data_IF_661489775704
#
_entry.id   IF_661489775704
#
_cell.length_a   1.000
_cell.length_b   1.000
_cell.length_c   1.000
_cell.angle_alpha   90.00
_cell.angle_beta   90.00
_cell.angle_gamma   90.00
#
_symmetry.space_group_name_H-M   'P 1'
#
loop_
_entity.id
_entity.type
_entity.pdbx_description
1 polymer ?
#
# COMPACT_ATOMS: atom_id res chain seq x y z
N UNK A 1 27.53 15.88 7.91
CA UNK A 1 27.12 14.60 8.19
C UNK A 1 28.93 13.92 7.96
N UNK A 2 29.34 13.52 9.23
CA UNK A 2 30.92 13.51 9.32
C UNK A 2 31.41 12.65 8.10
N UNK A 3 30.40 11.51 7.30
CA UNK A 3 31.30 10.34 6.53
C UNK A 3 30.43 10.03 5.69
N UNK A 4 30.42 11.16 3.85
CA UNK A 4 30.07 11.12 2.81
C UNK A 4 30.13 9.85 1.81
N UNK A 5 31.01 8.95 2.62
CA UNK A 5 31.66 8.30 1.80
C UNK A 5 31.27 7.02 1.91
N UNK A 6 30.55 6.41 3.77
CA UNK A 6 30.25 5.38 3.99
C UNK A 6 29.23 4.74 3.00
N UNK A 7 28.25 5.24 1.98
CA UNK A 7 27.47 4.56 1.32
C UNK A 7 27.61 3.93 0.07
N UNK A 8 28.47 5.05 -0.54
CA UNK A 8 29.55 4.45 -2.03
C UNK A 8 30.23 3.38 -0.98
N UNK A 9 31.29 3.98 -0.32
CA UNK A 9 31.92 2.37 0.79
C UNK A 9 31.57 1.07 0.56
N UNK A 10 30.26 1.25 1.56
CA UNK A 10 29.36 0.15 1.56
C UNK A 10 28.89 -0.66 0.31
N UNK A 11 28.72 -0.12 -0.25
CA UNK A 11 28.32 -0.40 -1.83
C UNK A 11 29.19 -1.05 -2.45
N UNK A 12 30.19 -0.55 -2.15
CA UNK A 12 31.52 -1.23 -2.94
C UNK A 12 31.88 -2.33 -1.92
N UNK A 13 32.05 -2.35 -0.58
CA UNK A 13 31.86 -3.63 -0.27
C UNK A 13 30.94 -4.90 -0.50
N UNK A 14 29.68 -4.72 -0.38
CA UNK A 14 28.89 -5.76 -1.19
C UNK A 14 29.13 -5.66 -2.30
N UNK A 15 29.60 -5.47 -3.49
CA UNK A 15 30.02 -5.79 -4.87
C UNK A 15 31.15 -6.56 -4.47
N UNK A 16 32.30 -6.34 -3.70
CA UNK A 16 33.40 -7.51 -3.51
C UNK A 16 32.89 -8.78 -3.16
N UNK A 17 31.96 -8.57 -1.60
CA UNK A 17 31.42 -10.13 -1.39
C UNK A 17 30.38 -10.88 -2.77
N UNK A 18 29.77 -10.15 -3.56
CA UNK A 18 29.41 -10.71 -5.12
C UNK A 18 30.41 -10.88 -6.00
N UNK A 19 31.25 -10.49 -6.57
CA UNK A 19 32.37 -10.92 -6.74
C UNK A 19 32.85 -11.88 -6.17
N UNK A 20 33.37 -12.02 -5.23
CA UNK A 20 33.95 -13.55 -4.01
C UNK A 20 32.95 -14.93 -4.57
N UNK A 21 31.71 -14.63 -4.26
CA UNK A 21 30.65 -15.44 -4.75
C UNK A 21 30.65 -15.97 -6.16
N UNK A 22 31.62 -15.12 -7.26
CA UNK A 22 31.04 -15.04 -8.62
C UNK A 22 32.66 -15.77 -8.91
N UNK A 23 33.59 -15.94 -8.15
CA UNK A 23 34.97 -16.72 -8.30
C UNK A 23 34.89 -18.28 -7.32
N UNK A 24 33.92 -18.03 -6.05
CA UNK A 24 33.82 -19.63 -5.48
C UNK A 24 33.15 -20.24 -5.61
N UNK A 25 32.11 -19.79 -6.38
CA UNK A 25 30.63 -20.58 -6.45
C UNK A 25 30.77 -21.22 -8.12
N UNK A 26 29.79 -22.27 -7.92
CA UNK A 26 30.17 -23.37 -9.14
C UNK A 26 30.43 -22.67 -10.39
N UNK A 27 31.30 -23.27 -11.41
CA UNK A 27 31.89 -23.04 -12.49
C UNK A 27 30.98 -22.63 -13.12
N UNK A 28 30.71 -21.29 -14.46
CA UNK A 28 29.82 -21.32 -15.58
C UNK A 28 29.91 -22.64 -16.39
N UNK A 29 28.59 -22.72 -17.17
CA UNK A 29 28.70 -24.10 -17.99
C UNK A 29 29.85 -23.82 -18.98
N UNK A 30 30.42 -22.84 -19.44
CA UNK A 30 31.50 -22.44 -20.45
C UNK A 30 32.57 -22.28 -19.85
N UNK A 31 33.05 -22.13 -18.49
CA UNK A 31 34.44 -22.35 -17.41
C UNK A 31 34.92 -20.82 -17.78
N UNK A 32 33.76 -19.81 -17.69
CA UNK A 32 34.03 -18.69 -17.16
C UNK A 32 33.95 -18.31 -16.30
N UNK A 33 34.36 -16.77 -15.85
CA UNK A 33 34.37 -16.03 -15.14
C UNK A 33 32.52 -15.46 -14.78
N UNK A 34 32.08 -16.02 -13.91
CA UNK A 34 30.54 -15.39 -13.30
C UNK A 34 30.17 -14.41 -12.99
N UNK A 35 30.00 -13.23 -13.53
CA UNK A 35 29.59 -11.96 -12.84
C UNK A 35 28.59 -11.88 -12.79
N UNK A 36 28.14 -11.45 -10.85
CA UNK A 36 26.81 -12.13 -10.54
C UNK A 36 26.17 -10.61 -11.40
N UNK A 37 24.74 -10.75 -11.30
CA UNK A 37 24.02 -9.59 -11.99
C UNK A 37 23.85 -8.21 -10.90
N UNK A 38 24.07 -8.22 -9.47
CA UNK A 38 24.11 -7.66 -8.70
C UNK A 38 25.23 -6.66 -8.68
N UNK A 39 26.22 -6.70 -8.97
CA UNK A 39 27.68 -6.38 -9.42
C UNK A 39 27.33 -5.28 -10.29
N UNK A 40 26.74 -5.22 -11.17
CA UNK A 40 27.06 -3.79 -12.00
C UNK A 40 25.74 -2.69 -11.25
N UNK A 41 24.78 -3.13 -10.44
CA UNK A 41 24.01 -2.89 -9.65
C UNK A 41 24.30 -1.60 -8.68
N UNK A 42 25.07 -2.60 -7.98
CA UNK A 42 26.04 -2.04 -6.89
C UNK A 42 27.19 -0.83 -7.46
N UNK A 43 27.73 -1.34 -8.24
CA UNK A 43 28.98 -0.65 -8.81
C UNK A 43 28.21 1.05 -9.33
N UNK A 44 26.92 0.83 -10.18
CA UNK A 44 25.76 1.77 -10.71
C UNK A 44 25.67 2.81 -9.23
N UNK A 45 25.24 2.37 -8.66
CA UNK A 45 24.76 2.47 -7.25
C UNK A 45 25.47 3.59 -5.84
N UNK A 46 26.99 3.27 -5.71
CA UNK A 46 27.89 3.61 -5.42
C UNK A 46 28.73 4.81 -6.11
N UNK A 47 28.12 4.85 -7.69
CA UNK A 47 28.78 6.18 -8.79
C UNK A 47 27.86 7.45 -8.31
N UNK A 48 26.47 6.74 -8.30
CA UNK A 48 25.45 7.55 -8.47
C UNK A 48 25.10 8.41 -6.71
N UNK A 49 25.14 7.39 -5.54
CA UNK A 49 25.91 7.88 -4.74
C UNK A 49 26.56 8.81 -3.90
N UNK A 50 27.98 8.36 -4.66
CA UNK A 50 29.15 9.61 -4.39
C UNK A 50 28.75 10.60 -5.87
N UNK A 51 28.49 10.66 -6.96
CA UNK A 51 28.25 12.19 -7.96
C UNK A 51 27.21 12.72 -6.87
N UNK A 52 26.07 12.24 -6.94
CA UNK A 52 24.40 12.54 -6.37
C UNK A 52 24.18 12.52 -4.84
N UNK A 53 25.27 13.61 -4.18
CA UNK A 53 24.75 13.83 -2.90
C UNK A 53 23.54 14.25 -1.90
N UNK A 54 22.84 13.85 -3.09
CA UNK A 54 21.44 14.60 -2.91
C UNK A 54 20.66 13.46 -2.13
N UNK A 55 19.18 13.53 -1.45
CA UNK A 55 18.51 12.57 -1.21
C UNK A 55 17.87 11.89 -2.67
N UNK A 56 17.98 12.42 -3.67
CA UNK A 56 17.88 11.78 -5.11
C UNK A 56 19.08 10.25 -5.05
N UNK A 57 20.44 10.85 -5.04
CA UNK A 57 21.56 9.51 -4.94
C UNK A 57 21.08 8.77 -3.90
N UNK A 58 20.61 9.06 -2.79
CA UNK A 58 19.96 8.22 -1.51
C UNK A 58 18.91 7.47 -1.66
N UNK A 59 17.59 7.29 -2.15
CA UNK A 59 17.26 6.56 -2.91
C UNK A 59 17.80 5.97 -3.78
N UNK A 60 17.95 6.35 -4.89
CA UNK A 60 18.33 5.28 -6.08
C UNK A 60 19.65 3.97 -5.48
N UNK A 61 20.56 4.67 -4.38
CA UNK A 61 21.49 4.13 -3.77
C UNK A 61 20.67 2.94 -3.12
N UNK A 62 19.47 3.38 -1.74
CA UNK A 62 18.58 2.31 -1.91
C UNK A 62 17.78 1.18 -2.03
N UNK A 63 17.63 1.48 -3.58
CA UNK A 63 17.06 0.94 -4.32
C UNK A 63 18.01 -0.47 -4.99
N UNK A 64 19.17 0.41 -4.57
CA UNK A 64 20.12 -0.96 -5.52
C UNK A 64 20.39 -1.98 -4.40
N UNK A 65 20.67 -0.80 -2.94
CA UNK A 65 20.84 -1.83 -1.91
C UNK A 65 19.37 -3.00 -2.07
N UNK A 66 18.37 -2.68 -1.79
CA UNK A 66 17.25 -3.05 -2.08
C UNK A 66 17.57 -4.49 -3.73
N UNK A 67 17.62 -3.82 -4.63
CA UNK A 67 17.10 -4.95 -5.72
C UNK A 67 18.44 -5.64 -5.02
N UNK A 68 19.54 -5.81 -5.18
CA UNK A 68 20.57 -6.78 -4.32
C UNK A 68 20.66 -7.51 -3.27
N UNK A 69 19.78 -7.03 -2.60
CA UNK A 69 19.07 -7.86 -1.20
C UNK A 69 18.47 -8.98 -1.54
N UNK A 70 17.34 -8.14 -2.60
CA UNK A 70 16.44 -9.19 -2.86
C UNK A 70 17.03 -10.49 -3.91
N UNK A 71 17.41 -10.30 -4.80
CA UNK A 71 18.46 -11.23 -5.44
C UNK A 71 19.28 -12.09 -4.43
N UNK A 72 20.00 -11.59 -3.75
CA UNK A 72 21.05 -12.37 -2.85
C UNK A 72 20.24 -13.34 -2.32
N UNK A 73 18.91 -12.93 -1.42
CA UNK A 73 17.73 -13.87 -0.83
C UNK A 73 17.46 -14.78 -1.97
N UNK A 74 16.98 -14.20 -2.77
CA UNK A 74 16.27 -15.11 -3.89
C UNK A 74 17.00 -16.29 -4.45
N UNK A 75 18.80 -16.27 -4.35
CA UNK A 75 19.22 -17.20 -5.06
C UNK A 75 20.12 -17.97 -3.74
N UNK A 76 19.19 -18.42 -2.61
CA UNK A 76 19.07 -19.02 -1.36
C UNK A 76 20.76 -18.88 -0.99
N UNK A 77 20.72 -19.93 -0.25
CA UNK A 77 21.95 -20.25 0.57
C UNK A 77 22.70 -20.88 -0.34
N UNK A 78 22.55 -21.95 -1.21
CA UNK A 78 22.92 -22.94 -1.88
C UNK A 78 23.29 -24.35 -1.04
N UNK A 79 23.59 -25.70 -1.28
CA UNK A 79 23.48 -26.06 -0.94
C UNK A 79 25.14 -26.43 -0.80
N UNK A 80 25.79 -25.38 -0.67
CA UNK A 80 27.50 -25.39 -0.98
C UNK A 80 27.70 -24.65 0.61
N UNK A 81 27.01 -24.48 1.43
CA UNK A 81 27.49 -24.34 2.61
C UNK A 81 28.49 -25.38 3.79
N UNK A 82 28.45 -26.83 3.24
CA UNK A 82 29.14 -27.93 3.61
C UNK A 82 30.27 -28.46 2.75
N UNK A 83 31.22 -28.99 3.03
CA UNK A 83 32.50 -29.10 2.24
C UNK A 83 33.27 -27.85 2.27
N UNK A 84 34.33 -28.16 1.24
CA UNK A 84 35.41 -27.91 1.47
C UNK A 84 35.48 -26.15 0.91
N UNK A 85 34.45 -25.39 -0.11
CA UNK A 85 33.66 -24.11 -0.25
C UNK A 85 33.39 -23.64 0.76
N UNK A 86 32.31 -24.78 1.52
CA UNK A 86 31.56 -23.94 2.20
C UNK A 86 32.14 -22.25 3.05
N UNK A 87 33.45 -22.39 3.74
CA UNK A 87 33.90 -21.23 4.57
C UNK A 87 34.29 -20.12 3.54
N UNK A 88 34.83 -20.32 2.35
CA UNK A 88 34.56 -18.95 1.21
C UNK A 88 33.48 -18.72 0.71
N UNK A 89 32.44 -19.35 0.46
CA UNK A 89 31.06 -19.46 0.48
C UNK A 89 30.45 -18.11 1.08
N UNK A 90 30.62 -18.61 2.73
CA UNK A 90 30.46 -18.15 4.19
C UNK A 90 30.52 -16.56 3.41
N UNK A 91 32.15 -16.60 3.82
CA UNK A 91 32.88 -15.04 3.77
C UNK A 91 32.37 -14.55 2.96
N UNK A 92 31.77 -14.11 1.91
CA UNK A 92 32.08 -13.79 0.80
C UNK A 92 30.25 -13.48 0.91
N UNK A 93 29.80 -14.45 1.39
CA UNK A 93 28.15 -13.75 2.15
C UNK A 93 28.47 -12.69 2.96
N UNK A 94 29.08 -12.82 4.13
CA UNK A 94 28.97 -12.01 5.25
C UNK A 94 29.88 -10.77 4.80
N UNK A 95 30.45 -10.55 3.82
CA UNK A 95 31.71 -9.45 3.59
C UNK A 95 30.49 -8.70 2.86
N UNK A 96 29.35 -9.48 2.10
CA UNK A 96 28.31 -8.95 1.01
C UNK A 96 27.36 -8.26 1.59
N UNK A 97 27.19 -9.01 3.03
CA UNK A 97 25.77 -8.60 3.67
C UNK A 97 26.36 -7.04 4.83
N UNK A 98 27.33 -7.34 5.14
CA UNK A 98 27.95 -6.10 5.97
C UNK A 98 28.05 -4.91 5.01
N UNK A 99 28.55 -4.83 4.07
CA UNK A 99 28.10 -4.11 2.93
C UNK A 99 26.60 -2.98 2.66
N UNK A 100 25.81 -3.85 2.48
CA UNK A 100 24.86 -3.65 2.24
C UNK A 100 23.63 -2.91 3.22
N UNK A 101 24.30 -3.53 4.58
CA UNK A 101 23.71 -2.55 5.85
C UNK A 101 24.36 -1.60 5.89
N UNK A 102 26.06 -1.68 6.11
CA UNK A 102 26.39 0.08 5.95
C UNK A 102 25.88 0.74 5.37
N UNK A 103 25.89 0.52 3.58
CA UNK A 103 25.15 1.38 2.65
C UNK A 103 23.61 1.88 2.71
N UNK A 104 22.91 0.65 3.52
CA UNK A 104 21.82 1.05 4.01
C UNK A 104 21.51 1.84 5.18
N UNK A 105 22.33 2.38 5.98
CA UNK A 105 22.31 2.43 7.37
C UNK A 105 23.21 4.32 6.88
N UNK A 106 23.87 4.43 6.05
CA UNK A 106 24.45 5.74 5.58
C UNK A 106 23.24 6.40 4.71
N UNK A 107 22.40 5.39 3.92
CA UNK A 107 21.45 6.46 3.01
C UNK A 107 20.13 6.56 3.56
N UNK A 108 19.98 6.00 4.90
CA UNK A 108 18.24 6.29 5.53
C UNK A 108 18.86 7.32 6.64
N UNK A 109 20.27 7.23 6.74
CA UNK A 109 20.90 8.43 7.93
C UNK A 109 20.75 9.86 7.22
N UNK A 110 20.99 10.18 5.66
CA UNK A 110 21.48 11.14 4.83
C UNK A 110 19.85 11.56 4.32
N UNK A 111 18.78 10.52 4.27
CA UNK A 111 17.25 11.04 4.33
C UNK A 111 16.67 11.65 5.42
N UNK A 112 17.17 11.56 6.52
CA UNK A 112 16.95 12.09 8.00
C UNK A 112 17.62 12.92 8.13
N UNK A 113 19.06 13.21 8.11
CA UNK A 113 19.49 15.02 8.31
C UNK A 113 19.11 15.65 7.84
N UNK A 114 18.52 15.58 6.51
CA UNK A 114 17.58 16.90 5.36
C UNK A 114 16.74 17.33 6.09
N UNK A 115 15.94 17.09 7.46
CA UNK A 115 15.13 17.44 8.20
C UNK A 115 14.88 18.29 9.39
N UNK A 116 16.13 19.06 9.66
CA UNK A 116 16.70 19.67 10.68
C UNK A 116 16.25 20.91 9.73
N UNK A 117 15.20 22.05 9.98
CA UNK A 117 14.89 23.24 9.46
C UNK A 117 15.51 24.22 10.17
N UNK A 118 16.84 24.80 9.67
CA UNK A 118 17.57 25.78 9.85
C UNK A 118 17.57 26.74 8.77
N UNK A 119 17.01 27.97 8.76
CA UNK A 119 16.87 28.48 7.42
C UNK A 119 16.92 28.66 5.86
N UNK A 120 16.17 29.18 5.49
CA UNK A 120 16.58 30.15 4.53
C UNK A 120 15.10 30.98 3.90
N UNK A 121 14.98 32.12 3.48
CA UNK A 121 14.37 33.13 2.89
C UNK A 121 14.15 33.28 1.44
N UNK A 122 12.87 33.46 0.47
CA UNK A 122 13.04 33.56 -0.65
C UNK A 122 13.55 32.77 -1.57
N UNK A 123 12.93 31.80 -2.08
CA UNK A 123 12.88 30.61 -3.63
C UNK A 123 11.50 30.95 -4.19
N UNK A 124 11.60 31.12 -5.14
CA UNK A 124 9.98 31.23 -5.88
C UNK A 124 9.62 29.71 -5.70
N UNK A 125 8.28 29.33 -6.18
CA UNK A 125 7.62 28.55 -5.98
C UNK A 125 7.93 27.32 -6.47
N UNK A 126 8.97 26.44 -5.51
CA UNK A 126 9.22 24.83 -5.90
C UNK A 126 7.96 24.47 -6.40
N UNK A 127 7.79 23.80 -7.80
CA UNK A 127 6.94 22.83 -8.24
C UNK A 127 6.73 21.65 -7.16
N UNK A 128 5.44 21.72 -6.21
CA UNK A 128 5.47 20.66 -5.46
C UNK A 128 5.69 19.22 -5.86
N UNK A 129 6.62 18.66 -5.80
CA UNK A 129 5.97 17.18 -6.08
C UNK A 129 5.96 16.40 -5.32
N UNK A 130 5.31 16.54 -4.31
CA UNK A 130 5.12 15.69 -3.02
C UNK A 130 3.42 15.45 -3.35
N UNK A 131 2.53 15.92 -4.56
CA UNK A 131 1.62 15.86 -4.73
C UNK A 131 1.63 14.69 -5.79
N UNK A 132 2.58 14.76 -6.80
CA UNK A 132 2.87 13.73 -7.74
C UNK A 132 3.54 12.96 -6.97
N UNK A 133 3.68 12.60 -5.91
CA UNK A 133 4.42 11.40 -5.65
C UNK A 133 3.24 10.60 -4.68
N UNK A 134 2.21 11.34 -3.81
CA UNK A 134 0.54 11.13 -2.93
C UNK A 134 0.47 10.36 -4.27
N UNK A 135 -0.07 11.20 -5.30
CA UNK A 135 -0.83 10.13 -6.28
C UNK A 135 -0.31 9.40 -7.24
N UNK A 136 1.08 9.18 -7.63
CA UNK A 136 1.60 7.56 -7.96
C UNK A 136 1.31 6.55 -6.94
N UNK A 137 2.36 7.05 -5.59
CA UNK A 137 2.15 6.41 -4.47
C UNK A 137 0.99 5.78 -3.98
N UNK A 138 -0.34 5.91 -4.13
CA UNK A 138 -1.94 6.17 -4.11
C UNK A 138 -2.13 4.75 -5.27
N UNK A 139 -1.66 5.19 -6.90
CA UNK A 139 -1.77 3.84 -7.95
C UNK A 139 -0.97 2.88 -6.88
N UNK A 140 -0.14 2.58 -7.09
CA UNK A 140 1.13 1.83 -6.40
C UNK A 140 0.74 0.91 -5.19
N UNK A 141 0.28 1.56 -4.60
CA UNK A 141 -0.40 1.10 -3.02
C UNK A 141 -1.80 0.46 -3.46
N UNK A 142 -2.99 0.61 -4.23
CA UNK A 142 -3.86 -0.06 -4.68
C UNK A 142 -3.47 -1.00 -5.40
N UNK A 143 -2.47 -1.19 -6.46
CA UNK A 143 -2.31 -2.35 -7.23
C UNK A 143 -1.72 -3.82 -6.09
N UNK A 144 -0.67 -3.19 -5.24
CA UNK A 144 -0.02 -4.07 -4.50
C UNK A 144 -1.17 -4.62 -3.19
N UNK A 145 -2.10 -3.37 -2.84
CA UNK A 145 -3.15 -4.06 -1.66
C UNK A 145 -4.09 -5.11 -2.46
N UNK A 146 -4.72 -4.48 -3.42
CA UNK A 146 -5.50 -5.51 -4.44
C UNK A 146 -4.80 -6.76 -4.86
N UNK A 147 -3.25 -7.03 -5.01
CA UNK A 147 -3.47 -8.25 -6.03
C UNK A 147 -1.74 -8.69 -5.59
N UNK A 148 -0.69 -7.88 -5.50
CA UNK A 148 0.56 -8.18 -5.28
C UNK A 148 0.82 -8.61 -3.81
N UNK A 149 0.02 -8.09 -3.07
CA UNK A 149 0.84 -8.40 -1.20
C UNK A 149 0.27 -9.33 -1.22
N UNK A 150 -0.77 -10.37 -1.72
CA UNK A 150 -1.82 -11.39 -0.62
C UNK A 150 -0.65 -12.18 -1.62
N UNK A 151 0.27 -12.61 -2.95
CA UNK A 151 1.10 -12.94 -3.92
C UNK A 151 0.90 -14.47 -3.76
N UNK A 152 -0.71 -14.54 -4.23
CA UNK A 152 -1.59 -15.47 -4.48
C UNK A 152 -1.51 -16.27 -6.16
N UNK A 153 -1.01 -15.10 -7.09
CA UNK A 153 -1.08 -15.30 -8.72
C UNK A 153 0.33 -15.61 -9.12
N UNK A 154 0.27 -16.59 -10.56
CA UNK A 154 1.48 -17.29 -10.62
C UNK A 154 2.50 -16.29 -11.61
N UNK A 155 2.30 -14.90 -11.58
CA UNK A 155 3.13 -13.61 -11.50
C UNK A 155 4.00 -13.62 -10.37
N UNK A 156 3.96 -13.96 -9.18
CA UNK A 156 4.24 -13.43 -7.77
C UNK A 156 5.71 -14.34 -8.43
N UNK A 157 6.80 -13.11 -7.91
CA UNK A 157 8.34 -12.94 -8.30
C UNK A 157 8.77 -13.43 -9.59
N UNK A 158 7.87 -12.90 -10.54
CA UNK A 158 8.16 -12.58 -11.91
C UNK A 158 8.71 -10.87 -11.85
N UNK A 159 9.51 -10.38 -12.08
CA UNK A 159 9.70 -9.04 -12.23
C UNK A 159 9.18 -8.48 -13.80
N UNK A 160 9.06 -9.05 -14.48
CA UNK A 160 8.45 -8.46 -15.59
C UNK A 160 6.40 -8.53 -15.54
N UNK A 161 6.11 -9.41 -14.97
CA UNK A 161 4.62 -9.59 -14.42
C UNK A 161 4.21 -8.56 -13.95
N UNK A 162 5.21 -8.05 -12.79
CA UNK A 162 4.75 -7.32 -11.69
C UNK A 162 5.06 -5.93 -12.11
N UNK A 163 5.61 -5.80 -12.46
CA UNK A 163 5.50 -4.54 -13.83
C UNK A 163 4.69 -3.86 -14.23
N UNK A 164 4.18 -5.05 -15.04
CA UNK A 164 2.85 -4.85 -15.94
C UNK A 164 1.71 -5.05 -14.82
N UNK A 165 1.55 -5.83 -13.85
CA UNK A 165 0.70 -5.84 -12.79
C UNK A 165 0.43 -4.70 -12.54
N UNK A 166 1.81 -3.85 -11.65
CA UNK A 166 1.34 -2.57 -11.07
C UNK A 166 0.73 -1.35 -12.38
N UNK A 167 0.90 -1.12 -12.98
CA UNK A 167 0.55 -0.42 -14.11
C UNK A 167 -1.40 -0.92 -14.66
N UNK A 168 -1.21 -2.41 -14.53
CA UNK A 168 -2.54 -2.80 -15.23
C UNK A 168 -3.52 -2.42 -13.90
N UNK A 169 -3.35 -3.27 -12.58
CA UNK A 169 -3.94 -2.90 -11.08
C UNK A 169 -3.99 -1.26 -10.69
N UNK A 170 -2.72 -0.46 -10.91
CA UNK A 170 -2.88 1.38 -11.29
C UNK A 170 -4.08 1.73 -11.88
N UNK A 171 -4.55 1.02 -12.81
CA UNK A 171 -5.30 1.66 -13.63
C UNK A 171 -6.85 0.82 -12.96
N UNK A 172 -6.95 -0.03 -12.87
CA UNK A 172 -8.16 -1.04 -12.54
C UNK A 172 -8.39 -0.43 -11.14
N UNK A 173 -7.47 -0.72 -9.77
CA UNK A 173 -7.83 -0.18 -9.06
C UNK A 173 -7.69 0.98 -8.26
N UNK A 174 -6.44 1.40 -8.34
CA UNK A 174 -5.80 3.00 -8.34
C UNK A 174 -6.80 4.11 -8.39
N UNK A 175 -7.00 4.06 -10.15
CA UNK A 175 -7.85 5.00 -10.82
C UNK A 175 -8.90 5.14 -10.29
N UNK A 176 -9.81 4.37 -10.21
CA UNK A 176 -11.17 4.48 -9.22
C UNK A 176 -11.21 4.80 -7.82
N UNK A 177 -10.46 4.17 -6.97
CA UNK A 177 -9.59 4.34 -5.94
C UNK A 177 -9.63 6.26 -5.63
N UNK A 178 -8.53 7.30 -7.10
CA UNK A 178 -8.51 7.95 -6.76
C UNK A 178 -9.58 9.19 -7.08
N UNK A 179 -10.56 9.05 -8.56
CA UNK A 179 -11.41 9.38 -7.94
C UNK A 179 -12.66 9.10 -7.09
N UNK A 180 -12.91 8.42 -7.02
CA UNK A 180 -13.72 7.94 -5.39
C UNK A 180 -13.41 8.94 -4.52
N UNK A 181 -12.00 9.13 -4.23
CA UNK A 181 -11.51 10.17 -3.26
C UNK A 181 -11.56 11.45 -3.84
N UNK A 182 -11.74 11.92 -5.34
CA UNK A 182 -11.39 12.97 -5.52
C UNK A 182 -13.36 13.57 -5.50
N UNK A 183 -13.71 12.69 -5.97
CA UNK A 183 -15.61 13.13 -5.53
C UNK A 183 -15.90 13.42 -4.10
N UNK A 184 -15.43 12.59 -3.34
CA UNK A 184 -15.94 12.78 -2.15
C UNK A 184 -15.10 14.10 -1.59
N UNK A 185 -14.04 14.56 -1.65
CA UNK A 185 -13.08 15.98 -1.51
C UNK A 185 -13.94 16.77 -1.96
N UNK A 186 -14.08 16.41 -2.97
CA UNK A 186 -14.81 18.04 -3.73
C UNK A 186 -16.26 18.28 -3.37
N UNK A 187 -17.04 17.35 -3.43
CA UNK A 187 -18.26 17.17 -2.34
C UNK A 187 -18.54 17.94 -0.76
N UNK A 188 -16.79 17.87 -0.41
CA UNK A 188 -16.95 17.74 1.05
C UNK A 188 -16.97 16.59 2.18
N UNK A 189 -17.29 15.11 1.02
CA UNK A 189 -18.01 14.39 2.12
C UNK A 189 -17.00 13.76 2.89
N UNK A 190 -17.42 13.10 4.59
CA UNK A 190 -15.89 12.32 5.18
C UNK A 190 -15.75 10.66 4.93
N UNK A 191 -15.48 10.61 6.01
CA UNK A 191 -14.60 9.21 5.42
C UNK A 191 -16.11 8.16 4.89
N UNK A 192 -17.12 8.16 6.09
CA UNK A 192 -18.62 7.16 5.96
C UNK A 192 -18.92 7.39 4.48
N UNK A 193 -18.98 8.28 3.72
CA UNK A 193 -19.31 8.54 2.44
C UNK A 193 -18.43 7.71 1.32
N UNK A 194 -17.07 8.21 1.34
CA UNK A 194 -16.02 7.50 0.83
C UNK A 194 -15.71 5.85 0.55
N UNK A 195 -16.11 5.51 2.20
CA UNK A 195 -16.30 4.05 2.50
C UNK A 195 -17.58 3.52 1.63
N UNK A 196 -18.43 3.97 1.53
CA UNK A 196 -19.47 3.37 0.62
C UNK A 196 -19.42 3.63 -0.71
N UNK A 197 -18.72 4.51 -1.25
CA UNK A 197 -18.36 4.65 -2.64
C UNK A 197 -17.34 3.58 -2.88
N UNK A 198 -16.48 3.23 -1.84
CA UNK A 198 -15.19 2.30 -1.94
C UNK A 198 -16.36 0.97 -2.21
N UNK A 199 -17.09 0.70 -1.52
CA UNK A 199 -17.91 -0.02 -1.25
C UNK A 199 -18.97 -0.39 -2.94
N UNK A 200 -19.17 0.22 -3.37
CA UNK A 200 -19.38 0.49 -4.75
C UNK A 200 -18.77 -0.15 -5.62
N UNK A 201 -17.36 0.14 -5.50
CA UNK A 201 -16.81 0.33 -6.68
C UNK A 201 -16.00 -1.63 -6.05
N UNK A 202 -15.91 -1.48 -4.82
CA UNK A 202 -15.23 -3.18 -4.47
C UNK A 202 -17.05 -4.07 -4.97
N UNK A 203 -17.84 -3.88 -5.39
CA UNK A 203 -19.42 -4.51 -5.46
C UNK A 203 -19.51 -4.23 -7.17
N UNK A 204 -18.64 -3.54 -7.77
CA UNK A 204 -18.80 -3.42 -9.52
C UNK A 204 -17.38 -4.52 -9.46
N UNK A 205 -16.23 -4.36 -8.94
CA UNK A 205 -15.34 -4.78 -9.48
C UNK A 205 -15.16 -6.95 -9.64
N UNK A 206 -16.14 -7.07 -8.34
CA UNK A 206 -16.41 -8.37 -7.99
C UNK A 206 -17.28 -9.19 -9.20
N UNK A 207 -18.43 -8.26 -9.12
CA UNK A 207 -19.58 -8.34 -9.64
C UNK A 207 -20.00 -8.21 -11.42
N UNK A 208 -19.02 -6.98 -11.57
CA UNK A 208 -19.86 -6.36 -12.93
C UNK A 208 -18.81 -6.63 -13.91
N UNK A 209 -17.44 -6.70 -13.23
CA UNK A 209 -15.92 -6.18 -14.08
C UNK A 209 -16.02 -7.69 -14.40
N UNK A 210 -15.08 -8.17 -13.52
CA UNK A 210 -14.63 -9.61 -13.43
C UNK A 210 -15.45 -11.05 -13.07
N UNK A 211 -16.68 -10.25 -12.58
CA UNK A 211 -17.70 -11.31 -12.09
C UNK A 211 -17.76 -12.36 -11.30
N UNK A 212 -16.20 -12.75 -10.89
CA UNK A 212 -15.80 -13.34 -9.74
C UNK A 212 -16.99 -14.04 -8.67
N UNK A 213 -17.67 -12.93 -8.55
CA UNK A 213 -18.44 -13.81 -7.78
C UNK A 213 -19.63 -14.78 -7.89
N UNK A 214 -19.60 -14.95 -9.05
CA UNK A 214 -21.27 -15.75 -9.85
C UNK A 214 -19.77 -17.00 -10.71
N UNK A 215 -18.74 -16.90 -10.32
CA UNK A 215 -17.62 -17.81 -11.22
C UNK A 215 -18.14 -19.03 -10.61
N UNK A 216 -18.34 -20.68 -11.05
CA UNK A 216 -17.98 -21.82 -10.58
C UNK A 216 -16.59 -22.47 -10.50
N UNK A 217 -15.56 -21.90 -11.47
CA UNK A 217 -14.01 -21.76 -11.59
C UNK A 217 -13.65 -20.53 -11.48
N UNK A 218 -12.12 -20.59 -10.90
CA UNK A 218 -11.80 -19.52 -11.24
C UNK A 218 -10.21 -19.46 -11.53
N UNK A 219 -9.88 -20.17 -12.91
CA UNK A 219 -8.85 -20.20 -13.39
C UNK A 219 -7.53 -20.89 -12.67
N UNK A 220 -8.29 -22.14 -12.46
CA UNK A 220 -7.09 -23.18 -12.01
C UNK A 220 -7.03 -22.30 -10.41
N UNK A 221 -7.92 -22.06 -9.61
CA UNK A 221 -7.50 -21.21 -7.95
C UNK A 221 -7.74 -22.54 -7.08
N UNK A 222 -6.44 -22.87 -6.82
CA UNK A 222 -6.47 -23.77 -5.66
C UNK A 222 -7.42 -24.20 -4.06
N UNK A 223 -8.06 -24.89 -3.97
CA UNK A 223 -9.17 -24.08 -2.90
C UNK A 223 -10.82 -23.21 -3.22
N UNK A 224 -10.70 -23.21 -4.57
CA UNK A 224 -12.27 -22.11 -4.74
C UNK A 224 -13.40 -22.98 -4.61
N UNK A 225 -13.27 -24.33 -5.34
CA UNK A 225 -14.30 -25.16 -4.65
C UNK A 225 -14.77 -25.18 -3.04
N UNK A 226 -13.78 -25.00 -2.35
CA UNK A 226 -13.58 -25.43 -0.59
C UNK A 226 -13.83 -24.14 -0.04
N UNK A 227 -13.78 -22.93 -0.80
CA UNK A 227 -14.14 -21.54 -0.47
C UNK A 227 -15.52 -21.33 -0.94
N UNK A 228 -15.77 -21.24 -1.91
CA UNK A 228 -17.38 -21.41 -2.36
C UNK A 228 -18.44 -22.19 -2.01
N UNK A 229 -18.33 -23.45 -1.98
CA UNK A 229 -19.57 -24.25 -2.24
C UNK A 229 -20.04 -24.67 -0.57
N UNK A 230 -19.51 -24.23 0.66
CA UNK A 230 -19.86 -24.51 1.82
C UNK A 230 -20.89 -23.69 2.69
N UNK A 231 -20.69 -22.36 1.36
CA UNK A 231 -21.77 -20.90 1.69
C UNK A 231 -22.78 -20.16 0.52
N UNK A 232 -22.28 -21.37 -0.61
CA UNK A 232 -23.35 -21.39 -1.58
C UNK A 232 -24.88 -21.20 -1.65
N UNK A 233 -25.38 -19.77 -2.48
CA UNK A 233 -26.69 -19.76 -1.80
C UNK A 233 -27.05 -20.20 -3.62
N UNK A 234 -27.46 -21.36 -3.53
CA UNK A 234 -27.45 -21.84 -5.51
C UNK A 234 -28.96 -21.03 -5.79
N UNK A 235 -29.85 -20.46 -5.67
CA UNK A 235 -30.82 -19.33 -6.04
C UNK A 235 -30.80 -18.43 -6.64
N UNK A 236 -29.30 -17.62 -6.48
CA UNK A 236 -28.32 -16.46 -6.50
C UNK A 236 -27.19 -17.19 -7.30
N UNK A 237 -26.92 -18.03 -7.26
CA UNK A 237 -25.51 -18.53 -7.65
C UNK A 237 -23.84 -17.56 -6.86
N UNK A 238 -24.30 -17.62 -5.61
CA UNK A 238 -23.87 -16.71 -4.89
C UNK A 238 -22.67 -17.05 -3.71
N UNK A 239 -21.52 -17.07 -3.66
CA UNK A 239 -21.04 -17.39 -2.30
C UNK A 239 -20.99 -16.88 -1.09
N UNK A 240 -21.97 -16.77 -0.13
CA UNK A 240 -21.36 -15.72 0.97
C UNK A 240 -20.00 -15.34 1.64
N UNK A 241 -19.32 -16.62 1.42
CA UNK A 241 -17.63 -16.42 2.06
C UNK A 241 -16.74 -15.50 0.78
N UNK A 242 -16.92 -15.50 -0.44
CA UNK A 242 -16.45 -15.30 -1.86
C UNK A 242 -17.21 -13.91 -1.60
N UNK A 243 -18.29 -13.73 -1.53
CA UNK A 243 -19.17 -11.97 -1.51
C UNK A 243 -18.42 -11.51 -0.52
N UNK A 244 -18.33 -12.17 0.80
CA UNK A 244 -17.47 -11.26 2.11
C UNK A 244 -16.30 -10.90 1.44
N UNK A 245 -15.58 -12.27 1.26
CA UNK A 245 -13.70 -11.88 0.99
C UNK A 245 -13.62 -10.91 -0.04
N UNK A 246 -14.39 -11.16 -1.62
CA UNK A 246 -14.13 -10.43 -2.19
C UNK A 246 -14.16 -8.53 -2.03
N UNK A 247 -15.54 -8.60 -1.73
CA UNK A 247 -16.24 -7.49 -1.88
C UNK A 247 -15.52 -6.40 -0.68
N UNK A 248 -15.55 -7.00 0.70
CA UNK A 248 -15.07 -6.19 2.15
C UNK A 248 -13.63 -6.59 1.55
N UNK A 249 -13.16 -7.28 1.07
CA UNK A 249 -12.02 -7.52 0.38
C UNK A 249 -11.14 -5.84 -0.51
N UNK A 250 -12.24 -5.97 -1.78
CA UNK A 250 -11.88 -4.60 -2.16
C UNK A 250 -11.69 -3.20 -1.70
N UNK A 251 -12.72 -2.96 -0.71
CA UNK A 251 -13.44 -2.01 0.16
C UNK A 251 -11.73 -1.81 0.58
N UNK A 252 -11.39 -2.87 1.34
CA UNK A 252 -10.40 -2.78 2.67
C UNK A 252 -9.18 -2.21 1.70
N UNK A 253 -8.83 -3.62 1.05
CA UNK A 253 -7.39 -3.93 0.55
C UNK A 253 -7.23 -2.93 -1.17
N UNK A 254 -7.90 -2.52 -1.62
CA UNK A 254 -7.78 -2.19 -2.94
C UNK A 254 -8.23 -0.80 -2.89
N UNK A 255 -8.76 -0.27 -1.92
CA UNK A 255 -9.26 1.28 -1.42
C UNK A 255 -9.12 1.96 -1.05
N UNK A 256 -9.39 1.55 0.46
CA UNK A 256 -10.08 2.24 1.66
C UNK A 256 -8.10 2.33 2.72
N UNK A 257 -7.25 1.07 2.87
CA UNK A 257 -6.49 1.11 2.97
C UNK A 257 -5.14 2.12 2.59
N UNK A 258 -4.66 1.49 0.99
CA UNK A 258 -4.02 2.59 0.50
C UNK A 258 -4.47 3.80 0.48
N UNK A 259 -5.99 4.69 0.16
CA UNK A 259 -5.83 5.83 0.30
C UNK A 259 -5.61 7.12 1.79
N UNK A 260 -6.04 5.70 2.92
CA UNK A 260 -6.09 6.10 4.29
C UNK A 260 -4.36 6.47 4.42
N UNK A 261 -3.74 5.39 4.07
CA UNK A 261 -1.72 5.78 4.02
C UNK A 261 -1.63 6.95 3.17
N UNK A 262 -2.01 7.34 2.09
CA UNK A 262 -1.51 8.49 0.80
C UNK A 262 -2.55 9.98 1.30
N UNK A 263 -3.47 10.12 2.27
CA UNK A 263 -3.73 11.29 2.84
C UNK A 263 -2.93 11.73 3.82
N UNK A 264 -2.67 10.48 4.78
CA UNK A 264 -1.65 10.52 5.71
C UNK A 264 0.13 11.19 5.58
N UNK A 265 0.11 10.85 4.15
CA UNK A 265 1.63 11.15 3.42
C UNK A 265 1.77 12.79 4.03
N UNK A 266 0.79 13.81 3.36
CA UNK A 266 0.55 15.36 3.40
C UNK A 266 -0.65 15.51 4.25
N UNK A 267 -0.80 15.04 5.72
CA UNK A 267 -2.12 15.93 5.87
C UNK A 267 -3.14 17.37 5.61
N UNK A 268 -1.53 17.89 5.30
CA UNK A 268 -2.72 19.41 4.63
C UNK A 268 -3.21 19.32 3.64
N UNK A 269 -3.11 18.25 2.72
CA UNK A 269 -3.97 17.88 1.54
C UNK A 269 -4.66 16.88 1.65
N UNK A 270 -5.16 15.78 2.60
CA UNK A 270 -5.86 15.32 2.66
C UNK A 270 -7.66 15.82 2.43
N UNK A 271 -7.75 16.20 3.06
CA UNK A 271 -9.26 17.12 2.59
C UNK A 271 -9.64 17.74 1.33
N UNK A 272 -7.91 17.97 0.51
CA UNK A 272 -8.49 18.70 -0.49
C UNK A 272 -8.75 18.36 -1.84
N UNK A 273 -8.69 18.57 -2.88
CA UNK A 273 -8.73 17.74 -4.44
C UNK A 273 -7.05 17.46 -4.96
N UNK A 274 -7.26 16.57 -5.12
CA UNK A 274 -5.76 16.21 -5.65
C UNK A 274 -5.69 15.97 -7.46
N UNK A 275 -6.71 15.64 -8.12
CA UNK A 275 -6.73 16.34 -9.41
C UNK A 275 -7.11 17.84 -10.06
N UNK A 276 -6.99 17.73 -11.02
CA UNK A 276 -7.34 18.87 -12.43
C UNK A 276 -8.65 17.91 -13.09
N UNK A 277 -9.11 18.83 -13.78
CA UNK A 277 -10.47 18.31 -14.88
C UNK A 277 -9.54 16.85 -15.32
N UNK A 278 -8.21 17.67 -16.18
CA UNK A 278 -7.23 16.33 -16.77
C UNK A 278 -6.87 15.21 -16.19
N UNK A 279 -6.47 15.66 -15.10
CA UNK A 279 -6.25 14.20 -14.19
C UNK A 279 -7.19 13.47 -14.08
N UNK A 280 -8.82 14.06 -13.81
CA UNK A 280 -9.81 13.07 -13.89
C UNK A 280 -10.06 12.35 -14.91
N UNK A 281 -9.81 13.27 -16.11
CA UNK A 281 -10.38 12.22 -17.33
C UNK A 281 -9.30 11.58 -17.59
N UNK A 282 -7.99 11.78 -17.45
CA UNK A 282 -6.91 10.51 -17.69
C UNK A 282 -7.13 9.18 -16.72
N UNK A 283 -7.78 9.72 -15.34
CA UNK A 283 -7.97 8.70 -14.43
C UNK A 283 -8.87 7.98 -14.96
N UNK A 284 -10.36 8.49 -15.05
CA UNK A 284 -11.46 7.87 -15.59
C UNK A 284 -11.10 6.89 -17.17
N UNK A 285 -10.38 7.46 -18.16
CA UNK A 285 -9.89 7.07 -18.93
C UNK A 285 -9.02 5.48 -18.30
N UNK A 286 -8.34 5.69 -18.23
CA UNK A 286 -7.52 4.77 -17.76
C UNK A 286 -8.13 3.31 -17.16
N UNK A 287 -9.08 4.05 -16.33
CA UNK A 287 -10.05 2.80 -15.29
C UNK A 287 -10.95 2.61 -16.51
N UNK A 288 -11.91 2.79 -17.03
CA UNK A 288 -12.57 2.31 -18.01
C UNK A 288 -12.08 1.62 -18.94
N UNK A 289 -10.31 1.56 -19.61
CA UNK A 289 -9.45 0.77 -20.51
C UNK A 289 -9.19 -0.50 -19.47
N UNK A 290 -9.02 -0.37 -18.62
CA UNK A 290 -8.86 -1.46 -17.50
C UNK A 290 -9.97 -2.27 -17.46
N UNK A 291 -10.78 -1.55 -16.80
CA UNK A 291 -12.17 -2.41 -16.96
C UNK A 291 -12.81 -2.84 -18.20
N UNK A 292 -12.73 -2.53 -19.09
CA UNK A 292 -13.17 -2.97 -20.42
C UNK A 292 -12.35 -4.13 -21.28
N UNK A 293 -10.98 -3.92 -20.86
CA UNK A 293 -10.23 -5.31 -21.16
C UNK A 293 -10.37 -6.69 -20.59
N UNK A 294 -11.06 -6.52 -19.35
CA UNK A 294 -11.34 -7.20 -18.42
C UNK A 294 -12.86 -8.15 -18.68
N UNK A 295 -14.17 -6.90 -19.03
CA UNK A 295 -15.41 -7.40 -19.78
C UNK A 295 -15.24 -8.07 -20.84
N UNK A 296 -14.16 -7.34 -21.73
CA UNK A 296 -14.12 -8.18 -22.95
C UNK A 296 -13.68 -9.97 -23.12
N UNK A 297 -12.96 -10.13 -22.10
CA UNK A 297 -12.61 -11.18 -21.69
C UNK A 297 -13.66 -12.57 -20.89
N UNK A 298 -13.60 -13.46 -22.20
CA UNK A 298 -14.83 -14.55 -21.54
C UNK A 298 -14.87 -15.04 -20.89
N UNK A 299 -13.30 -15.45 -19.97
CA UNK A 299 -13.54 -16.06 -18.80
C UNK A 299 -13.58 -15.30 -17.91
N UNK A 300 -14.10 -13.67 -17.81
CA UNK A 300 -14.62 -13.30 -17.07
C UNK A 300 -15.80 -13.05 -16.79
N UNK A 301 -16.66 -13.49 -17.93
CA UNK A 301 -17.94 -13.56 -17.88
C UNK A 301 -19.09 -14.72 -17.02
N UNK A 302 -18.81 -14.91 -16.12
CA UNK A 302 -19.83 -15.95 -15.06
C UNK A 302 -20.91 -15.63 -14.91
N UNK A 303 -21.52 -13.91 -14.75
CA UNK A 303 -22.49 -13.54 -14.53
C UNK A 303 -23.90 -13.75 -15.37
N UNK A 304 -24.97 -14.23 -14.84
CA UNK A 304 -26.57 -13.96 -15.64
C UNK A 304 -26.81 -12.79 -15.41
N UNK A 305 -27.48 -12.28 -16.69
CA UNK A 305 -28.41 -11.25 -16.78
C UNK A 305 -28.65 -10.33 -15.40
N UNK A 306 -29.62 -11.49 -14.61
CA UNK A 306 -29.95 -11.35 -13.62
C UNK A 306 -29.53 -10.95 -12.34
N UNK A 307 -27.79 -11.41 -12.01
CA UNK A 307 -27.07 -11.10 -11.59
C UNK A 307 -26.43 -9.97 -11.28
N UNK A 308 -26.19 -9.89 -13.02
CA UNK A 308 -25.49 -8.30 -13.52
C UNK A 308 -26.48 -6.62 -12.65
N UNK A 309 -27.76 -7.33 -13.09
CA UNK A 309 -28.80 -5.89 -12.87
C UNK A 309 -28.75 -6.00 -11.53
N UNK A 310 -29.08 -7.10 -10.68
CA UNK A 310 -29.00 -7.73 -9.48
C UNK A 310 -27.96 -6.80 -8.66
N UNK A 311 -26.60 -7.44 -9.11
CA UNK A 311 -25.46 -6.32 -8.62
C UNK A 311 -25.48 -4.66 -9.01
N UNK A 312 -25.71 -4.31 -10.16
CA UNK A 312 -25.93 -3.35 -10.84
C UNK A 312 -26.62 -2.49 -9.56
N UNK A 313 -28.04 -2.97 -9.28
CA UNK A 313 -29.12 -2.05 -8.27
C UNK A 313 -28.50 -1.83 -7.10
N UNK A 314 -27.42 -3.05 -6.39
CA UNK A 314 -26.70 -2.86 -5.47
C UNK A 314 -25.69 -1.80 -5.64
N UNK A 315 -24.65 -2.15 -6.32
CA UNK A 315 -24.00 -0.70 -6.49
C UNK A 315 -24.73 0.60 -6.82
N UNK A 316 -25.63 1.15 -7.49
CA UNK A 316 -26.79 2.15 -7.34
C UNK A 316 -27.10 2.66 -6.06
N UNK A 317 -27.51 1.18 -5.20
CA UNK A 317 -27.93 1.63 -3.69
C UNK A 317 -26.97 2.04 -2.50
N UNK A 318 -25.93 2.09 -2.86
CA UNK A 318 -24.53 2.24 -2.76
C UNK A 318 -24.18 3.65 -2.50
N UNK A 319 -24.17 3.62 -4.12
CA UNK A 319 -23.53 5.18 -4.54
C UNK A 319 -25.05 6.57 -3.99
N UNK A 320 -26.19 6.01 -4.19
CA UNK A 320 -27.24 6.98 -3.53
C UNK A 320 -27.04 6.84 -1.67
N UNK A 321 -26.69 5.77 -1.28
CA UNK A 321 -26.48 6.20 0.22
C UNK A 321 -25.16 6.91 0.96
N UNK A 322 -24.17 6.51 -0.37
CA UNK A 322 -22.77 8.00 0.04
C UNK A 322 -23.42 8.90 -0.06
N UNK A 323 -24.27 9.35 -1.17
CA UNK A 323 -24.57 10.63 -1.25
C UNK A 323 -25.70 11.48 0.06
N UNK A 324 -26.22 10.26 0.63
CA UNK A 324 -27.52 10.70 1.35
C UNK A 324 -26.57 11.15 2.57
N UNK A 325 -25.66 9.85 3.29
CA UNK A 325 -24.47 10.20 3.66
C UNK A 325 -23.38 10.97 4.11
N UNK A 326 -23.07 11.61 3.06
CA UNK A 326 -22.40 12.40 2.43
C UNK A 326 -23.03 13.77 2.96
N UNK A 327 -24.03 14.22 2.05
CA UNK A 327 -24.97 15.74 2.28
C UNK A 327 -25.38 15.68 3.87
N UNK A 328 -24.97 14.97 4.95
CA UNK A 328 -25.64 15.09 6.18
C UNK A 328 -23.99 16.12 6.72
N UNK A 329 -24.19 16.80 7.43
CA UNK A 329 -23.23 18.10 7.49
C UNK A 329 -22.41 17.03 8.30
N UNK A 330 -21.43 16.48 8.57
CA UNK A 330 -20.10 16.33 9.43
C UNK A 330 -19.70 17.49 10.35
N UNK A 331 -20.24 17.67 11.53
CA UNK A 331 -20.14 18.53 12.61
C UNK A 331 -18.73 18.63 12.84
N UNK A 332 -17.47 19.55 13.15
CA UNK A 332 -15.93 19.34 13.64
C UNK A 332 -16.41 18.82 15.06
N UNK A 333 -16.34 17.68 15.30
CA UNK A 333 -16.35 17.02 16.55
C UNK A 333 -15.26 17.01 16.89
N UNK A 334 -14.30 17.80 17.90
CA UNK A 334 -12.86 17.60 17.91
C UNK A 334 -13.28 16.80 19.33
N UNK A 335 -13.26 15.51 19.16
CA UNK A 335 -12.63 14.99 20.81
C UNK A 335 -12.16 15.31 21.61
N UNK A 336 -11.90 15.91 23.23
CA UNK A 336 -10.91 16.50 23.79
C UNK A 336 -10.18 15.70 24.42
N UNK A 337 -10.07 14.26 24.25
CA UNK A 337 -9.48 13.00 24.56
C UNK A 337 -8.51 12.81 23.36
N UNK A 338 -7.51 12.58 23.38
CA UNK A 338 -6.32 11.98 22.58
C UNK A 338 -6.71 9.91 22.52
N UNK A 339 -5.81 9.65 21.18
CA UNK A 339 -6.29 8.06 21.36
C UNK A 339 -4.57 7.86 20.92
N UNK A 340 -3.96 6.94 21.17
CA UNK A 340 -2.46 6.46 20.94
C UNK A 340 -3.35 5.86 19.34
N UNK A 341 -2.39 6.91 18.54
CA UNK A 341 -1.99 5.86 17.07
C UNK A 341 -1.90 4.30 17.11
N UNK A 342 -0.54 4.04 17.99
CA UNK A 342 -0.18 2.80 18.02
C UNK A 342 -1.48 1.69 18.86
N UNK A 343 -1.77 2.27 20.07
CA UNK A 343 -2.81 1.62 20.62
C UNK A 343 -3.98 1.21 19.31
N UNK A 344 -4.39 2.50 18.19
CA UNK A 344 -5.29 2.21 17.19
C UNK A 344 -4.86 0.71 16.05
N UNK A 345 -3.38 1.29 16.14
CA UNK A 345 -2.85 -0.20 15.08
C UNK A 345 -2.90 -1.35 15.40
N UNK A 346 -2.36 -1.65 16.77
CA UNK A 346 -2.36 -2.66 17.35
C UNK A 346 -3.38 -3.55 17.69
N UNK A 347 -4.70 -2.47 18.00
CA UNK A 347 -5.91 -3.00 18.59
C UNK A 347 -6.78 -3.81 16.73
N UNK A 348 -6.28 -2.49 15.61
CA UNK A 348 -6.86 -2.97 14.44
C UNK A 348 -6.18 -3.92 13.54
N UNK A 349 -4.52 -4.36 14.25
CA UNK A 349 -3.66 -5.30 13.60
C UNK A 349 -4.38 -6.45 14.14
N UNK A 350 -4.08 -6.95 15.13
CA UNK A 350 -5.37 -8.14 15.94
C UNK A 350 -6.66 -8.41 15.86
N UNK A 351 -7.44 -7.50 15.66
CA UNK A 351 -8.68 -7.68 14.92
C UNK A 351 -8.73 -8.32 13.50
N UNK A 352 -7.57 -7.58 12.69
CA UNK A 352 -7.56 -7.85 10.85
C UNK A 352 -7.50 -9.33 11.11
N UNK A 353 -6.49 -10.22 11.79
CA UNK A 353 -6.99 -11.37 11.76
C UNK A 353 -7.63 -12.59 11.35
N UNK A 354 -8.61 -11.68 12.17
CA UNK A 354 -10.23 -12.97 12.67
C UNK A 354 -10.80 -13.45 11.40
N UNK A 355 -11.06 -12.17 10.55
CA UNK A 355 -11.28 -12.72 9.04
C UNK A 355 -10.78 -13.63 8.34
N UNK A 356 -9.38 -13.30 8.58
CA UNK A 356 -8.52 -14.83 7.52
C UNK A 356 -8.35 -15.44 8.39
N UNK A 357 -8.58 -15.64 9.37
CA UNK A 357 -8.33 -16.82 10.14
C UNK A 357 -10.29 -17.96 10.28
N UNK A 358 -11.15 -17.75 9.64
CA UNK A 358 -12.01 -18.00 9.52
C UNK A 358 -12.54 -18.75 8.35
N UNK A 359 -12.64 -20.20 8.54
CA UNK A 359 -13.21 -21.37 7.70
C UNK A 359 -14.37 -20.60 6.94
N UNK A 360 -13.67 -21.13 5.49
CA UNK A 360 -15.13 -20.93 4.29
C UNK A 360 -16.77 -21.68 4.76
N UNK A 361 -17.24 -21.49 5.89
CA UNK A 361 -18.51 -21.87 6.51
C UNK A 361 -19.10 -20.74 6.81
N UNK A 362 -20.87 -20.45 6.96
CA UNK A 362 -21.71 -19.35 7.18
C UNK A 362 -21.16 -19.04 8.73
N UNK A 363 -20.54 -20.00 9.73
CA UNK A 363 -20.33 -19.62 11.45
C UNK A 363 -19.03 -18.68 10.70
N UNK A 364 -18.19 -19.09 9.84
CA UNK A 364 -16.90 -18.08 9.84
C UNK A 364 -17.64 -16.74 8.67
N UNK A 365 -18.49 -16.51 8.31
CA UNK A 365 -18.73 -15.59 7.50
C UNK A 365 -19.21 -14.77 8.32
N UNK A 366 -20.05 -15.11 9.24
CA UNK A 366 -20.73 -14.58 10.31
C UNK A 366 -19.56 -13.97 11.35
N UNK A 367 -18.72 -14.54 11.72
CA UNK A 367 -17.51 -14.14 12.59
C UNK A 367 -16.94 -13.14 12.00
N UNK A 368 -16.73 -13.03 10.92
CA UNK A 368 -15.62 -12.43 10.12
C UNK A 368 -16.15 -10.61 10.06
N UNK A 369 -17.62 -11.07 9.38
CA UNK A 369 -18.31 -10.07 9.26
C UNK A 369 -18.75 -9.38 10.63
N UNK A 370 -18.63 -9.78 11.72
CA UNK A 370 -18.85 -9.21 13.02
C UNK A 370 -17.40 -8.01 13.22
N UNK A 371 -16.30 -9.32 12.89
CA UNK A 371 -15.10 -8.97 13.66
C UNK A 371 -15.25 -7.80 12.87
N UNK A 372 -14.77 -7.36 11.18
CA UNK A 372 -14.71 -6.45 10.49
C UNK A 372 -15.84 -5.09 11.10
N UNK A 373 -17.07 -5.32 10.87
CA UNK A 373 -18.43 -4.53 11.49
C UNK A 373 -17.58 -3.66 13.29
N UNK A 374 -16.98 -4.73 13.94
CA UNK A 374 -16.58 -4.20 15.15
C UNK A 374 -15.72 -2.99 15.23
N UNK A 375 -14.61 -3.58 13.90
CA UNK A 375 -13.38 -2.67 13.81
C UNK A 375 -14.64 -0.99 13.24
N UNK A 376 -15.16 -1.28 12.54
CA UNK A 376 -15.66 -0.05 11.83
C UNK A 376 -16.91 0.63 12.89
N UNK A 377 -17.19 0.05 13.62
CA UNK A 377 -18.14 0.92 14.60
C UNK A 377 -17.25 1.11 15.76
N UNK A 378 -16.09 0.71 15.92
CA UNK A 378 -14.85 1.21 17.12
C UNK A 378 -14.16 2.61 16.59
N UNK A 379 -14.12 2.50 15.14
CA UNK A 379 -13.54 3.27 14.48
C UNK A 379 -14.38 4.67 14.24
N UNK A 380 -15.72 4.58 13.93
CA UNK A 380 -17.01 5.55 14.44
C UNK A 380 -16.63 6.09 15.78
N UNK A 381 -16.92 5.34 16.50
CA UNK A 381 -17.26 5.44 18.18
C UNK A 381 -15.59 6.55 18.39
N UNK A 382 -15.06 6.20 18.17
CA UNK A 382 -13.64 6.86 18.64
C UNK A 382 -13.43 7.91 17.57
N UNK A 383 -13.61 8.47 16.37
CA UNK A 383 -14.13 9.53 15.52
C UNK A 383 -14.82 10.33 16.53
N UNK A 384 -15.86 9.76 16.47
CA UNK A 384 -16.91 10.83 17.22
C UNK A 384 -16.70 11.72 18.46
N UNK A 385 -16.07 10.52 19.34
CA UNK A 385 -15.66 10.64 20.68
C UNK A 385 -14.08 11.10 21.09
N UNK A 386 -13.27 10.82 20.28
CA UNK A 386 -11.82 11.14 20.45
C UNK A 386 -11.14 12.16 19.28
N UNK A 387 -9.96 12.59 19.76
CA UNK A 387 -9.23 13.50 19.02
C UNK A 387 -8.72 12.39 17.55
N UNK A 388 -9.50 12.27 16.77
CA UNK A 388 -9.32 11.47 15.94
C UNK A 388 -8.68 12.52 14.72
N UNK A 389 -7.86 11.35 13.45
CA UNK A 389 -6.68 12.58 12.68
C UNK A 389 -6.44 11.30 11.58
N UNK A 390 -6.15 11.98 10.53
CA UNK A 390 -6.02 11.41 9.31
C UNK A 390 -4.78 9.89 9.61
N UNK A 391 -4.18 10.36 10.82
CA UNK A 391 -3.01 9.11 11.15
C UNK A 391 -3.34 7.80 11.87
N UNK A 392 -4.66 8.03 12.75
CA UNK A 392 -5.67 7.06 13.44
C UNK A 392 -6.03 6.14 11.99
N UNK A 393 -6.80 7.28 11.07
CA UNK A 393 -7.36 6.45 9.75
C UNK A 393 -6.22 5.58 8.98
N UNK A 394 -5.07 5.97 8.72
CA UNK A 394 -3.57 5.31 8.17
C UNK A 394 -3.59 4.20 9.34
N UNK A 395 -3.45 4.42 10.35
CA UNK A 395 -3.02 3.10 10.96
C UNK A 395 -4.34 1.70 10.86
N UNK A 396 -4.96 2.09 10.81
CA UNK A 396 -5.96 0.88 10.46
C UNK A 396 -6.21 0.41 9.42
N UNK A 397 -5.75 1.31 8.18
CA UNK A 397 -5.70 0.93 6.91
C UNK A 397 -4.37 0.11 7.19
N UNK A 398 -2.87 0.29 7.50
CA UNK A 398 -1.70 -0.04 7.45
C UNK A 398 -2.25 -1.70 8.72
N UNK A 399 -2.89 -1.68 9.52
CA UNK A 399 -2.60 -2.48 10.34
C UNK A 399 -3.17 -3.90 9.22
N UNK A 400 -4.46 -3.48 8.27
CA UNK A 400 -5.01 -4.99 7.19
C UNK A 400 -3.61 -5.00 5.94
N UNK A 401 -3.13 -4.27 6.00
CA UNK A 401 -2.08 -4.67 4.83
C UNK A 401 -0.31 -4.97 5.44
N UNK A 402 -0.39 -4.63 6.81
CA UNK A 402 0.16 -5.37 7.49
C UNK A 402 0.02 -6.47 7.64
N UNK A 403 -1.20 -6.93 8.01
CA UNK A 403 -2.04 -8.35 8.20
C UNK A 403 -1.58 -9.58 7.20
N UNK A 404 -2.18 -8.86 5.61
CA UNK A 404 -2.43 -9.43 4.76
C UNK A 404 -0.37 -10.12 3.97
N UNK A 405 0.04 -8.37 4.36
CA UNK A 405 1.07 -9.23 3.67
C UNK A 405 2.27 -10.00 4.91
N UNK A 406 1.99 -10.46 6.23
CA UNK A 406 2.58 -11.31 6.94
C UNK A 406 1.91 -12.37 6.70
N UNK A 407 0.82 -12.77 6.43
CA UNK A 407 -0.24 -13.78 5.80
C UNK A 407 0.26 -14.68 4.10
N UNK A 408 0.68 -13.87 3.59
CA UNK A 408 1.32 -14.05 2.06
C UNK A 408 2.50 -15.19 2.46
N UNK A 409 3.15 -15.63 3.52
CA UNK A 409 3.92 -16.02 3.55
C UNK A 409 4.02 -17.22 4.01
N UNK A 410 2.60 -17.65 5.00
CA UNK A 410 1.88 -18.44 5.28
C UNK A 410 1.02 -19.71 4.36
N UNK A 411 0.99 -19.14 3.21
CA UNK A 411 0.20 -20.11 1.55
C UNK A 411 1.35 -19.78 0.88
N UNK A 412 1.13 -20.65 0.10
CA UNK A 412 1.79 -21.28 -1.52
C UNK A 412 0.94 -20.12 -2.64
N UNK A 413 1.32 -19.48 -3.83
CA UNK A 413 0.63 -19.52 -4.89
C UNK A 413 -0.63 -20.09 -4.76
N UNK A 414 -1.41 -19.60 -4.97
CA UNK A 414 -3.27 -20.27 -5.23
C UNK A 414 -3.40 -20.49 -6.66
N UNK A 415 -2.77 -19.85 -7.83
CA UNK A 415 -3.06 -19.67 -8.84
C UNK A 415 -1.26 -20.45 -9.67
N UNK A 416 -0.81 -21.53 -10.44
CA UNK A 416 0.35 -21.51 -11.11
C UNK A 416 1.59 -22.37 -9.78
N UNK A 417 2.22 -22.92 -10.36
CA UNK A 417 3.48 -22.96 -9.19
C UNK A 417 4.54 -22.20 -9.55
N UNK A 418 4.97 -21.45 -8.36
CA UNK A 418 5.69 -20.61 -8.13
C UNK A 418 7.21 -21.06 -7.05
N UNK A 419 8.09 -20.95 -7.48
CA UNK A 419 9.83 -21.98 -6.62
C UNK A 419 9.28 -20.82 -5.60
N UNK A 420 9.74 -21.41 -4.48
CA UNK A 420 9.90 -20.64 -2.86
C UNK A 420 10.96 -19.27 -2.81
N UNK A 421 12.12 -19.55 -3.46
CA UNK A 421 12.53 -18.61 -3.44
C UNK A 421 12.05 -17.04 -3.96
N UNK A 422 11.74 -17.45 -5.19
CA UNK A 422 11.03 -15.80 -6.03
C UNK A 422 10.04 -15.47 -5.18
N UNK A 423 9.38 -16.18 -4.60
CA UNK A 423 7.67 -16.43 -3.47
C UNK A 423 8.32 -15.60 -2.28
N UNK A 424 9.34 -15.46 -1.93
CA UNK A 424 9.37 -15.29 -0.81
C UNK A 424 10.23 -13.93 -0.94
N UNK A 425 11.03 -13.83 -1.82
CA UNK A 425 11.63 -12.62 -2.20
C UNK A 425 10.63 -11.46 -2.63
N UNK A 426 9.51 -11.62 -3.21
CA UNK A 426 8.12 -10.57 -3.48
C UNK A 426 7.58 -10.59 -2.35
N UNK A 427 7.55 -11.60 -1.33
CA UNK A 427 6.63 -10.77 0.08
C UNK A 427 7.57 -9.89 0.53
N UNK A 428 8.70 -10.21 0.78
CA UNK A 428 9.62 -9.81 1.43
C UNK A 428 9.78 -7.92 0.90
N UNK A 429 9.96 -7.74 -0.36
CA UNK A 429 9.36 -6.22 -1.19
C UNK A 429 8.43 -5.38 -1.22
N UNK A 430 7.29 -7.17 -1.34
CA UNK A 430 5.53 -5.95 -1.05
C UNK A 430 5.41 -5.44 0.40
N UNK A 431 5.79 -6.56 1.62
CA UNK A 431 5.70 -5.97 3.44
C UNK A 431 6.79 -4.84 3.44
N UNK A 432 8.00 -4.63 2.83
CA UNK A 432 8.62 -4.10 3.28
C UNK A 432 8.59 -2.51 2.00
N UNK A 433 7.70 -2.58 0.80
CA UNK A 433 6.96 -1.21 0.88
C UNK A 433 5.67 -1.15 1.83
N UNK A 434 4.92 -1.88 1.89
CA UNK A 434 3.96 -1.67 3.05
C UNK A 434 4.85 -0.95 4.29
N UNK A 435 5.25 -1.74 4.73
CA UNK A 435 5.91 -1.29 6.14
C UNK A 435 6.60 0.38 5.84
N UNK A 436 7.54 1.27 4.51
CA UNK A 436 8.02 1.83 4.22
C UNK A 436 6.82 3.65 4.08
N UNK A 437 5.37 2.45 3.47
CA UNK A 437 4.71 3.56 3.53
C UNK A 437 3.74 3.99 4.63
N UNK A 438 3.86 2.96 5.71
CA UNK A 438 3.44 3.11 7.00
C UNK A 438 4.06 3.79 7.72
N UNK A 439 4.83 3.71 7.78
CA UNK A 439 5.96 4.26 8.33
C UNK A 439 6.49 5.83 7.85
N UNK A 440 6.20 6.69 6.42
CA UNK A 440 5.79 7.59 5.60
C UNK A 440 4.71 8.30 6.46
N UNK A 441 3.22 7.12 6.63
CA UNK A 441 1.98 8.12 7.05
C UNK A 441 2.10 8.34 8.54
N UNK A 442 3.07 7.28 9.36
CA UNK A 442 2.77 7.47 11.06
C UNK A 442 4.03 8.74 11.28
N UNK A 443 4.79 8.88 11.08
CA UNK A 443 6.20 9.89 11.39
C UNK A 443 6.35 11.10 11.89
N UNK A 444 4.94 11.77 11.75
CA UNK A 444 4.60 13.15 11.48
C UNK A 444 4.57 13.63 13.15
N UNK A 445 5.32 14.51 13.60
CA UNK A 445 4.76 15.16 15.16
C UNK A 445 3.56 15.40 15.28
N UNK A 446 2.62 15.39 15.89
CA UNK A 446 1.61 15.69 16.15
C UNK A 446 2.10 17.44 16.68
N UNK A 447 1.57 18.23 15.82
CA UNK A 447 1.77 19.76 16.08
C UNK A 447 1.10 19.53 17.10
N UNK A 448 1.05 19.96 18.56
CA UNK A 448 0.58 20.46 19.82
C UNK A 448 0.28 22.05 19.06
N UNK A 449 0.61 22.54 18.56
CA UNK A 449 0.07 24.02 17.77
C UNK A 449 -0.41 23.93 16.98
N UNK A 450 -1.88 23.19 17.49
CA UNK A 450 -3.16 23.63 16.70
C UNK A 450 -4.21 24.52 17.65
N UNK A 451 -3.75 25.22 18.89
CA UNK A 451 -4.08 26.00 19.52
C UNK A 451 -4.32 27.29 18.66
N UNK A 452 -5.79 27.08 18.07
CA UNK A 452 -6.17 27.78 17.40
C UNK A 452 -6.37 29.47 17.93
N UNK A 453 -5.56 30.52 17.57
CA UNK A 453 -5.43 31.60 18.17
C UNK A 453 -6.43 32.12 18.67
N UNK A 454 -7.21 31.96 19.68
CA UNK A 454 -7.53 33.42 20.76
C UNK A 454 -6.50 34.22 21.53
N UNK A 455 -5.69 34.68 20.40
CA UNK A 455 -5.09 36.14 20.84
C UNK A 455 -5.90 36.73 20.41
N UNK A 456 -7.08 37.17 21.50
CA UNK A 456 -7.77 38.59 21.70
C UNK A 456 -7.03 39.92 21.25
N UNK A 457 -7.32 40.34 19.93
CA UNK A 457 -7.25 41.99 19.74
C UNK A 457 -7.92 42.34 20.44
N UNK A 458 -7.23 42.50 21.89
CA UNK A 458 -7.74 43.93 23.01
C UNK A 458 -7.53 45.47 21.73
N UNK A 459 -8.52 45.69 20.98
CA UNK A 459 -8.45 47.02 20.41
C UNK A 459 -8.61 47.94 21.63
N UNK A 460 -7.86 48.73 22.14
CA UNK A 460 -8.30 49.66 22.79
C UNK A 460 -8.86 50.89 22.09
N UNK A 461 -9.84 51.19 23.11
CA UNK A 461 -10.87 52.60 22.79
C UNK A 461 -11.75 52.78 21.80
N UNK A 462 -13.07 52.44 22.49
CA UNK A 462 -14.40 53.09 22.08
C UNK A 462 -15.21 53.57 23.55
N UNK A 463 -14.72 54.48 24.43
CA UNK A 463 -15.46 55.21 25.41
C UNK A 463 -15.44 56.25 25.55
N UNK A 464 -16.81 56.87 25.85
CA UNK A 464 -17.08 58.26 26.08
C UNK A 464 -16.80 59.36 25.31
N UNK A 465 -17.80 59.87 24.41
CA UNK A 465 -17.90 61.02 23.83
C UNK A 465 -19.15 61.23 23.78
N UNK A 466 -20.09 61.34 24.64
CA UNK A 466 -21.10 62.71 24.85
C UNK A 466 -21.26 63.24 26.23
N UNK A 467 -20.86 64.51 25.72
CA UNK A 467 -20.56 65.66 26.54
C UNK A 467 -20.47 66.86 25.45
N UNK A 468 -21.17 67.53 25.37
CA UNK A 468 -20.81 69.02 25.14
C UNK A 468 -21.15 69.26 23.17
N UNK A 469 -22.12 69.83 22.90
CA UNK A 469 -22.85 70.93 22.90
C UNK A 469 -24.20 70.66 22.03
#
# INVERSE_FOLDING_TARGET
MRFPWLAPAGLLVAMLGLLGLGVVGPAAADGGLRIPPGVPILLVGAAVTWWWRGAFGAVLGLVAVSVVTVASIGSGLGPDLIGDRGLPVAVARWVQMAGLAAAAYALVRRLAARRSPEGAAGERPRRDRSKVLQIAGLLVLCGIGAELLAAYSDSTGDPGGIAFSLVFFGALYGAPALLGRELARRLGWGWPSLLLVFAALGTAQAGLIDQSLFSADYGGYEGWEENREPTLIPAIGLSGYNAYSFIVGHVIFSFAAPVALAEAWVPARARKPWLGPIGITFAAIAYAVAAALIVSDPESRSGSQGQLLGTAAVVGALVLLAVIVGRRRQGDHAGARGVSVWLVLGVAFVLAFVPDLMPATWLGVVAAMTATATIGVLVLLAARTRAWTVRHSAAVGAAFLLERGLLAFTYFPLIGDVAPGPKYAHNVVMLVIVLLATWLALRGRVSANGAIGSRAERSPRWQSARARR
#
